data_IF_874131129407
#
_entry.id   IF_874131129407
#
_cell.length_a   1.000
_cell.length_b   1.000
_cell.length_c   1.000
_cell.angle_alpha   90.00
_cell.angle_beta   90.00
_cell.angle_gamma   90.00
#
_symmetry.space_group_name_H-M   'P 1'
#
loop_
_entity.id
_entity.type
_entity.pdbx_description
1 polymer ?
#
# COMPACT_ATOMS: atom_id res chain seq x y z
N UNK A 1 -16.67 -39.24 8.34
CA UNK A 1 -16.09 -38.05 7.67
C UNK A 1 -15.42 -38.45 6.76
N UNK A 2 -15.56 -37.25 5.71
CA UNK A 2 -14.20 -36.40 4.76
C UNK A 2 -13.43 -35.60 4.68
N UNK A 3 -11.81 -35.82 4.45
CA UNK A 3 -11.18 -34.28 4.37
C UNK A 3 -10.46 -34.43 3.48
N UNK A 4 -11.02 -32.98 3.07
CA UNK A 4 -11.07 -32.13 1.79
C UNK A 4 -9.11 -31.21 1.91
N UNK A 5 -8.25 -31.26 1.17
CA UNK A 5 -7.14 -30.40 1.42
C UNK A 5 -6.93 -29.83 0.04
N UNK A 6 -7.26 -28.09 -0.02
CA UNK A 6 -7.11 -27.36 -0.62
C UNK A 6 -6.14 -26.22 -0.42
N UNK A 7 -5.31 -26.56 -1.92
CA UNK A 7 -3.99 -25.76 -1.89
C UNK A 7 -4.60 -24.57 -2.60
N UNK A 8 -3.97 -23.50 -1.89
CA UNK A 8 -4.36 -21.84 -2.42
C UNK A 8 -5.55 -22.08 -4.31
N UNK A 9 -6.75 -22.67 -3.73
CA UNK A 9 -6.96 -22.60 -5.05
C UNK A 9 -7.62 -21.30 -5.42
N UNK A 10 -7.57 -20.38 -4.57
CA UNK A 10 -8.01 -19.12 -4.99
C UNK A 10 -7.08 -18.47 -6.15
N UNK A 11 -5.56 -18.43 -5.97
CA UNK A 11 -4.53 -17.65 -6.22
C UNK A 11 -5.59 -17.64 -7.96
N UNK A 12 -5.95 -18.20 -8.52
CA UNK A 12 -6.24 -17.65 -10.36
C UNK A 12 -7.48 -17.09 -10.07
N UNK A 13 -7.63 -17.01 -8.74
CA UNK A 13 -9.55 -16.49 -8.56
C UNK A 13 -9.63 -14.69 -8.49
N UNK A 14 -10.13 -13.81 -9.79
CA UNK A 14 -10.66 -12.67 -9.18
C UNK A 14 -11.41 -12.26 -8.18
N UNK A 15 -10.94 -11.36 -7.54
CA UNK A 15 -11.32 -10.85 -5.90
C UNK A 15 -12.67 -10.86 -5.59
N UNK A 16 -13.40 -10.97 -6.78
CA UNK A 16 -15.30 -11.16 -6.43
C UNK A 16 -15.14 -12.49 -6.42
N UNK A 17 -14.32 -13.64 -7.07
CA UNK A 17 -14.75 -14.79 -6.27
C UNK A 17 -14.16 -15.24 -5.20
N UNK A 18 -12.85 -14.42 -4.89
CA UNK A 18 -12.30 -15.05 -3.71
C UNK A 18 -13.38 -14.46 -2.65
N UNK A 19 -13.89 -13.73 -2.85
CA UNK A 19 -14.61 -13.32 -1.52
C UNK A 19 -16.00 -14.17 -1.33
N UNK A 20 -16.36 -14.78 -2.54
CA UNK A 20 -17.20 -16.20 -2.51
C UNK A 20 -17.02 -17.52 -1.98
N UNK A 21 -15.81 -17.45 -1.97
CA UNK A 21 -15.18 -18.93 -2.05
C UNK A 21 -15.47 -19.92 -0.73
N UNK A 22 -15.43 -19.66 0.11
CA UNK A 22 -15.72 -20.07 1.95
C UNK A 22 -17.41 -20.58 1.34
N UNK A 23 -18.27 -19.58 1.18
CA UNK A 23 -19.74 -19.66 0.97
C UNK A 23 -20.21 -20.26 -0.34
N UNK A 24 -19.68 -20.25 -1.55
CA UNK A 24 -19.54 -21.59 -2.51
C UNK A 24 -19.50 -23.05 -1.44
N UNK A 25 -18.12 -23.00 -1.48
CA UNK A 25 -17.84 -24.66 -0.45
C UNK A 25 -18.93 -25.04 0.34
N UNK A 26 -19.60 -24.08 1.64
CA UNK A 26 -20.28 -24.61 2.10
C UNK A 26 -21.87 -24.72 1.61
N UNK A 27 -22.38 -23.94 0.35
CA UNK A 27 -23.77 -23.80 -0.13
C UNK A 27 -23.17 -25.46 -1.50
N UNK A 28 -21.85 -25.52 -1.77
CA UNK A 28 -22.19 -26.83 -2.67
C UNK A 28 -22.30 -28.31 -1.73
N UNK A 29 -21.81 -28.29 -0.90
CA UNK A 29 -21.91 -29.34 0.29
C UNK A 29 -22.53 -29.78 1.31
N UNK A 30 -23.50 -28.33 1.75
CA UNK A 30 -24.62 -28.55 2.91
C UNK A 30 -25.27 -29.96 2.81
N UNK A 31 -26.17 -29.96 1.55
CA UNK A 31 -27.05 -31.39 1.35
C UNK A 31 -26.45 -32.37 1.72
N UNK A 32 -25.17 -32.45 1.79
CA UNK A 32 -24.66 -34.12 1.68
C UNK A 32 -24.37 -34.57 3.78
N UNK A 33 -25.09 -35.79 3.90
CA UNK A 33 -25.51 -36.04 4.49
C UNK A 33 -24.16 -36.83 6.20
N UNK A 34 -22.82 -36.94 5.62
CA UNK A 34 -21.70 -37.05 5.84
C UNK A 34 -20.94 -35.77 6.17
N UNK A 35 -20.54 -35.70 7.47
CA UNK A 35 -19.36 -34.69 7.92
C UNK A 35 -18.17 -34.65 6.74
N UNK A 36 -18.07 -33.27 6.32
CA UNK A 36 -17.11 -32.67 5.62
C UNK A 36 -15.91 -31.81 6.52
N UNK A 37 -14.67 -32.09 6.09
CA UNK A 37 -14.01 -31.04 7.25
C UNK A 37 -13.06 -30.78 5.57
N UNK A 38 -12.62 -29.44 5.56
CA UNK A 38 -11.87 -28.43 4.66
C UNK A 38 -10.61 -28.24 5.44
N UNK A 39 -9.66 -28.25 4.89
CA UNK A 39 -8.07 -27.55 5.29
C UNK A 39 -7.39 -26.91 4.35
N UNK A 40 -7.63 -25.96 4.10
CA UNK A 40 -7.48 -24.86 3.10
C UNK A 40 -5.86 -24.05 3.48
N UNK A 41 -4.74 -23.91 2.69
CA UNK A 41 -4.21 -23.44 2.36
C UNK A 41 -4.32 -21.83 1.52
N UNK A 42 -4.24 -20.52 2.20
CA UNK A 42 -4.18 -19.82 1.65
C UNK A 42 -3.83 -18.48 1.85
N UNK A 43 -3.13 -17.45 0.54
CA UNK A 43 -2.95 -15.94 0.84
C UNK A 43 -4.04 -14.80 0.56
N UNK A 44 -5.10 -15.22 0.54
CA UNK A 44 -6.01 -14.33 0.58
C UNK A 44 -6.81 -13.91 1.57
N UNK A 45 -6.21 -12.73 1.88
CA UNK A 45 -7.44 -11.60 3.30
C UNK A 45 -8.87 -12.18 2.63
N UNK A 46 -9.56 -12.23 1.82
CA UNK A 46 -11.45 -12.16 1.76
C UNK A 46 -11.11 -14.09 2.65
N UNK A 47 -10.79 -15.13 2.46
CA UNK A 47 -11.02 -16.05 2.79
C UNK A 47 -10.30 -16.10 3.98
N UNK A 48 -9.42 -15.31 4.64
CA UNK A 48 -9.34 -14.51 5.97
C UNK A 48 -10.88 -14.45 6.67
N UNK A 49 -11.26 -13.29 5.69
CA UNK A 49 -12.33 -12.80 6.40
C UNK A 49 -13.30 -13.35 6.90
N UNK A 50 -13.66 -14.53 6.57
CA UNK A 50 -15.01 -15.43 6.18
C UNK A 50 -14.57 -16.68 7.57
N UNK A 51 -13.95 -16.53 8.24
CA UNK A 51 -13.12 -17.38 8.89
C UNK A 51 -13.24 -17.00 10.35
N UNK A 52 -13.28 -17.48 11.60
CA UNK A 52 -13.19 -17.03 12.91
C UNK A 52 -11.58 -17.59 13.25
N UNK A 53 -10.66 -17.06 13.87
CA UNK A 53 -9.31 -16.80 14.42
C UNK A 53 -9.24 -18.56 14.42
N UNK A 54 -9.79 -19.05 15.40
CA UNK A 54 -9.59 -20.02 16.11
C UNK A 54 -9.96 -21.33 15.08
N UNK A 55 -10.45 -21.09 13.96
CA UNK A 55 -10.26 -21.92 12.33
C UNK A 55 -9.19 -21.68 11.85
N UNK A 56 -7.99 -20.63 12.30
CA UNK A 56 -7.16 -20.47 11.07
C UNK A 56 -5.50 -20.83 12.11
N UNK A 57 -4.74 -21.23 11.69
CA UNK A 57 -3.36 -21.69 11.47
C UNK A 57 -2.65 -20.56 11.26
N UNK A 58 -1.78 -19.53 12.23
CA UNK A 58 -1.01 -19.05 11.35
C UNK A 58 0.54 -19.41 11.02
N UNK A 59 1.02 -19.38 10.09
CA UNK A 59 2.42 -20.05 10.20
C UNK A 59 3.30 -19.05 9.38
N UNK A 60 4.53 -18.20 9.95
CA UNK A 60 5.36 -17.73 9.84
C UNK A 60 6.93 -18.37 9.93
N UNK A 61 7.57 -18.36 8.34
CA UNK A 61 9.05 -19.37 8.35
C UNK A 61 8.82 -20.73 9.37
N UNK A 62 7.63 -21.62 8.50
CA UNK A 62 7.51 -23.18 9.41
C UNK A 62 6.95 -23.12 10.44
N UNK A 63 6.94 -22.06 11.31
CA UNK A 63 6.32 -21.64 12.70
C UNK A 63 5.17 -21.44 12.72
N UNK A 64 3.83 -22.39 13.54
CA UNK A 64 2.84 -21.44 14.11
C UNK A 64 2.76 -20.26 14.74
N UNK A 65 2.26 -18.87 15.02
CA UNK A 65 2.23 -17.89 15.30
C UNK A 65 0.74 -17.41 15.80
N UNK A 66 0.52 -16.25 16.39
CA UNK A 66 -0.77 -15.67 17.01
C UNK A 66 -1.04 -14.28 16.62
N UNK A 67 -1.03 -13.71 15.73
CA UNK A 67 -1.00 -12.60 14.69
C UNK A 67 -1.96 -11.34 15.95
N UNK A 68 -3.06 -12.39 16.26
CA UNK A 68 -4.62 -11.87 16.88
C UNK A 68 -4.94 -12.58 18.53
N UNK A 69 -3.74 -12.48 19.02
CA UNK A 69 -3.85 -12.80 20.45
C UNK A 69 -4.00 -11.38 21.60
N UNK A 70 -4.25 -10.04 20.65
CA UNK A 70 -4.81 -8.60 21.43
C UNK A 70 -5.89 -8.47 21.42
N UNK A 71 -6.83 -9.86 21.19
CA UNK A 71 -8.21 -9.90 20.94
C UNK A 71 -8.83 -9.30 19.92
N UNK A 72 -8.03 -8.94 19.06
CA UNK A 72 -8.87 -8.94 17.67
C UNK A 72 -9.38 -9.71 16.80
N UNK A 73 -10.40 -10.05 16.22
CA UNK A 73 -10.70 -10.90 15.45
C UNK A 73 -10.57 -11.04 14.08
N UNK A 74 -10.60 -12.38 13.20
CA UNK A 74 -10.52 -12.29 11.89
C UNK A 74 -12.34 -12.09 10.89
N UNK A 75 -13.09 -12.66 11.84
CA UNK A 75 -14.20 -12.73 11.09
C UNK A 75 -15.36 -11.21 10.86
N UNK A 76 -14.54 -11.54 9.74
CA UNK A 76 -15.50 -9.83 9.12
C UNK A 76 -14.61 -8.60 9.30
N UNK A 77 -13.17 -8.82 9.36
CA UNK A 77 -12.68 -7.53 9.64
C UNK A 77 -12.24 -6.89 8.14
N UNK A 78 -11.66 -5.98 8.32
CA UNK A 78 -11.20 -5.15 7.26
C UNK A 78 -10.21 -5.73 6.59
N UNK A 79 -9.85 -5.62 4.89
CA UNK A 79 -8.74 -6.39 4.55
C UNK A 79 -7.18 -5.71 5.06
N UNK A 80 -7.32 -4.22 5.06
CA UNK A 80 -6.52 -3.82 5.45
C UNK A 80 -5.71 -4.59 6.65
N UNK A 81 -7.04 -4.60 7.81
CA UNK A 81 -6.68 -5.11 9.04
C UNK A 81 -5.64 -6.59 9.16
N UNK A 82 -6.27 -7.18 8.25
CA UNK A 82 -5.99 -8.49 8.07
C UNK A 82 -4.52 -8.96 7.37
N UNK A 83 -4.25 -7.99 6.35
CA UNK A 83 -2.85 -7.80 5.65
C UNK A 83 -2.13 -7.36 6.58
N UNK A 84 -2.20 -6.56 6.98
CA UNK A 84 -0.76 -5.96 8.04
C UNK A 84 -1.02 -6.61 9.38
N UNK A 85 -1.82 -7.51 9.83
CA UNK A 85 -1.91 -8.43 11.03
C UNK A 85 -1.28 -9.89 10.79
N UNK A 86 -2.15 -10.71 9.49
CA UNK A 86 -2.65 -11.70 9.46
C UNK A 86 -1.27 -12.15 8.43
N UNK A 87 -1.12 -11.32 7.48
CA UNK A 87 -0.04 -11.69 6.85
C UNK A 87 1.20 -10.82 7.02
N UNK A 88 1.66 -10.37 8.00
CA UNK A 88 2.48 -9.91 8.58
C UNK A 88 2.75 -8.51 7.89
N UNK A 89 2.16 -7.96 7.02
CA UNK A 89 2.79 -6.74 6.25
C UNK A 89 3.05 -5.60 7.34
N UNK A 90 4.41 -5.92 7.82
CA UNK A 90 4.95 -4.88 8.50
C UNK A 90 5.45 -2.99 8.51
N UNK A 91 5.85 -3.63 6.96
CA UNK A 91 6.30 -2.04 6.65
C UNK A 91 5.71 -1.50 5.61
N UNK A 92 4.53 -1.71 6.14
CA UNK A 92 2.76 -1.04 5.36
C UNK A 92 2.09 -1.82 3.69
N UNK A 93 1.32 -1.19 3.30
CA UNK A 93 0.53 -2.07 2.34
C UNK A 93 1.06 -1.30 1.08
N UNK A 94 1.83 -0.69 0.80
CA UNK A 94 2.36 0.02 -0.23
C UNK A 94 3.30 -0.44 -0.92
N UNK A 95 3.12 -0.59 -2.46
CA UNK A 95 4.60 -1.26 -3.27
C UNK A 95 5.77 -0.73 -3.22
N UNK A 96 6.68 -1.71 -3.03
CA UNK A 96 8.33 -1.00 -2.45
C UNK A 96 8.29 0.08 -4.07
N UNK A 97 8.52 -0.34 -4.64
CA UNK A 97 8.94 0.47 -5.64
C UNK A 97 8.54 1.91 -5.91
N UNK A 98 7.26 2.23 -5.14
CA UNK A 98 6.28 3.45 -5.33
C UNK A 98 7.02 3.90 -3.60
N UNK A 99 6.72 3.20 -2.77
CA UNK A 99 7.80 3.23 -1.41
C UNK A 99 8.93 3.89 -1.60
N UNK A 100 10.14 3.84 -2.33
CA UNK A 100 11.36 3.82 -2.64
C UNK A 100 11.10 4.83 -3.43
N UNK A 101 10.60 5.31 -4.22
CA UNK A 101 10.50 6.84 -4.85
C UNK A 101 10.10 8.15 -4.31
N UNK A 102 8.93 7.79 -3.47
CA UNK A 102 8.35 8.62 -2.43
C UNK A 102 9.69 8.90 -0.89
N UNK A 103 10.32 7.70 -0.77
CA UNK A 103 11.26 7.86 0.20
C UNK A 103 12.13 8.12 -0.04
N UNK A 104 12.72 8.72 -1.45
CA UNK A 104 13.92 9.23 -2.10
C UNK A 104 13.66 10.84 -2.03
N UNK A 105 12.29 11.25 -2.49
CA UNK A 105 12.03 12.97 -1.95
C UNK A 105 12.34 13.15 -0.92
N UNK A 106 11.65 12.12 0.31
CA UNK A 106 11.66 12.39 2.18
C UNK A 106 12.98 12.98 2.30
N UNK A 107 13.95 11.73 1.56
CA UNK A 107 15.21 11.60 2.36
C UNK A 107 16.00 13.07 1.74
N UNK A 108 15.86 13.18 0.47
CA UNK A 108 16.28 14.75 -0.15
C UNK A 108 16.04 15.58 0.55
N UNK A 109 14.77 15.74 0.75
CA UNK A 109 14.78 16.86 1.82
C UNK A 109 15.46 16.95 3.14
N UNK A 110 15.31 16.07 3.84
CA UNK A 110 16.05 15.56 5.07
C UNK A 110 17.56 16.08 4.60
N UNK A 111 18.18 15.91 3.76
CA UNK A 111 19.71 16.01 3.80
C UNK A 111 20.27 17.58 2.69
N UNK A 112 18.97 18.14 2.25
CA UNK A 112 19.18 19.34 1.93
C UNK A 112 19.05 20.39 3.40
N UNK A 113 18.30 20.23 4.11
CA UNK A 113 17.76 21.12 5.04
C UNK A 113 19.15 20.63 6.26
N UNK A 114 20.31 19.91 5.94
CA UNK A 114 21.71 19.45 6.93
C UNK A 114 22.65 20.43 6.21
N UNK A 115 22.66 20.45 5.07
CA UNK A 115 23.78 21.06 4.05
C UNK A 115 24.20 22.85 3.91
N UNK A 116 24.26 23.29 3.71
CA UNK A 116 24.66 24.59 2.74
C UNK A 116 24.59 24.34 1.31
N UNK A 117 23.44 25.00 0.66
CA UNK A 117 23.29 25.01 -0.48
C UNK A 117 24.12 25.64 -1.68
N UNK A 118 24.92 25.00 -2.21
CA UNK A 118 25.74 25.59 -3.16
C UNK A 118 25.36 25.54 -4.53
N UNK A 119 25.75 26.25 -5.69
CA UNK A 119 25.64 26.81 -6.98
C UNK A 119 24.66 25.37 -7.67
N UNK A 120 25.98 23.78 -7.47
CA UNK A 120 25.69 22.69 -8.18
C UNK A 120 25.22 22.54 -7.47
N UNK A 121 24.30 22.08 -6.60
CA UNK A 121 23.42 21.73 -5.79
C UNK A 121 21.83 22.46 -6.56
N UNK A 122 21.44 23.29 -6.72
CA UNK A 122 20.51 24.19 -7.37
C UNK A 122 20.60 23.46 -8.97
N UNK A 123 21.75 23.65 -9.54
CA UNK A 123 21.58 23.12 -11.59
C UNK A 123 21.62 21.89 -11.16
N UNK A 124 22.09 21.25 -10.02
CA UNK A 124 21.38 19.48 -10.19
C UNK A 124 19.85 18.97 -9.96
N UNK A 125 19.24 19.92 -8.92
CA UNK A 125 17.82 19.84 -8.84
C UNK A 125 17.19 19.99 -10.06
N UNK A 126 17.42 21.11 -10.51
CA UNK A 126 16.73 21.97 -11.82
C UNK A 126 16.75 21.01 -12.93
N UNK A 127 17.70 20.31 -13.02
CA UNK A 127 18.13 19.66 -14.27
C UNK A 127 17.88 17.94 -13.77
N UNK A 128 17.58 17.29 -13.07
CA UNK A 128 17.59 15.78 -12.94
C UNK A 128 16.45 15.59 -12.14
N UNK A 129 16.12 16.66 -11.03
CA UNK A 129 15.23 15.65 -9.40
C UNK A 129 13.88 16.69 -9.66
N UNK A 130 13.78 18.05 -9.66
CA UNK A 130 12.75 19.20 -10.29
C UNK A 130 11.46 18.22 -10.46
N UNK A 131 11.59 18.10 -11.89
CA UNK A 131 10.80 17.30 -13.09
C UNK A 131 10.64 15.76 -12.18
N UNK A 132 11.22 14.88 -11.93
CA UNK A 132 10.89 13.65 -11.60
C UNK A 132 10.53 13.52 -10.27
N UNK A 133 10.72 14.48 -9.34
CA UNK A 133 9.90 14.96 -8.10
C UNK A 133 8.79 15.26 -8.26
N UNK A 134 8.51 16.01 -9.09
CA UNK A 134 7.03 16.55 -9.35
C UNK A 134 5.93 15.66 -9.90
N UNK A 135 6.88 14.65 -10.88
CA UNK A 135 6.36 13.59 -11.37
C UNK A 135 5.68 12.50 -10.99
N UNK A 136 6.84 12.41 -10.00
CA UNK A 136 6.26 11.41 -8.67
C UNK A 136 4.89 11.72 -8.62
N UNK A 137 5.00 12.59 -7.46
CA UNK A 137 4.21 13.50 -7.01
C UNK A 137 2.75 13.31 -7.29
N UNK A 138 2.53 14.21 -8.81
CA UNK A 138 1.31 13.89 -9.70
C UNK A 138 0.75 12.55 -10.05
N UNK A 139 1.41 11.30 -9.88
CA UNK A 139 0.75 10.03 -9.84
C UNK A 139 0.56 9.41 -8.34
N UNK A 140 0.81 10.23 -7.22
CA UNK A 140 0.79 9.44 -5.57
C UNK A 140 -1.10 9.23 -5.84
N UNK A 141 -1.86 7.81 -5.87
CA UNK A 141 -2.86 7.78 -5.58
C UNK A 141 -3.14 8.00 -3.96
N UNK A 142 -3.19 9.01 -3.14
CA UNK A 142 -3.33 8.64 -1.82
C UNK A 142 -3.49 10.03 -1.47
N UNK A 143 -4.52 10.81 -1.59
CA UNK A 143 -4.80 12.40 -1.62
C UNK A 143 -4.03 12.98 -0.27
N UNK A 144 -3.54 11.94 0.46
CA UNK A 144 -3.19 12.92 2.27
C UNK A 144 -1.70 12.88 1.61
N UNK A 145 -1.42 11.25 1.36
CA UNK A 145 0.11 11.37 1.18
C UNK A 145 0.65 12.28 0.06
N UNK A 146 0.17 12.22 -1.52
CA UNK A 146 0.07 13.19 -1.96
C UNK A 146 0.56 14.68 -1.86
N UNK A 147 -0.65 14.70 -0.74
CA UNK A 147 -0.52 16.74 -0.44
C UNK A 147 1.19 16.70 0.66
N UNK A 148 0.97 15.67 1.45
CA UNK A 148 2.24 15.66 2.19
C UNK A 148 3.54 15.94 1.50
N UNK A 149 3.40 15.10 0.33
CA UNK A 149 4.62 15.05 -0.39
C UNK A 149 5.03 16.43 -1.43
N UNK A 150 3.77 17.25 -1.94
CA UNK A 150 3.43 18.33 -2.16
C UNK A 150 4.57 19.45 -1.44
N UNK A 151 4.32 19.34 0.36
CA UNK A 151 4.49 19.89 1.01
C UNK A 151 5.88 19.68 0.97
N UNK A 152 6.96 18.69 1.23
CA UNK A 152 8.22 18.51 1.12
C UNK A 152 8.62 19.24 -0.24
N UNK A 153 8.52 19.09 -1.67
CA UNK A 153 8.60 19.17 -2.77
C UNK A 153 8.82 21.06 -2.81
N UNK A 154 7.67 21.87 -2.29
CA UNK A 154 7.24 23.22 -1.88
C UNK A 154 8.64 23.45 -1.00
N UNK A 155 9.21 23.07 0.45
CA UNK A 155 10.41 23.36 0.48
C UNK A 155 11.42 22.60 0.07
N UNK A 156 11.32 21.82 -0.74
CA UNK A 156 12.99 21.71 -1.06
C UNK A 156 13.13 22.65 -2.53
N UNK A 157 12.27 23.33 -2.64
CA UNK A 157 12.39 24.66 -3.61
C UNK A 157 12.47 25.96 -2.92
N UNK A 158 12.28 26.04 -1.95
CA UNK A 158 12.37 27.65 -1.43
C UNK A 158 13.69 27.55 -0.92
N UNK A 159 14.48 26.01 0.01
CA UNK A 159 15.59 25.86 0.31
C UNK A 159 16.69 26.11 -1.02
N UNK A 160 16.31 25.08 -2.05
CA UNK A 160 17.31 24.73 -3.37
C UNK A 160 17.43 25.99 -3.71
N UNK A 161 16.22 26.77 -4.35
CA UNK A 161 16.29 27.72 -5.46
C UNK A 161 16.06 29.16 -4.72
N UNK A 162 15.61 29.33 -3.27
CA UNK A 162 15.47 30.79 -3.22
C UNK A 162 13.95 31.11 -3.17
N UNK A 163 13.40 31.72 -2.08
CA UNK A 163 12.07 31.61 -2.23
C UNK A 163 11.27 32.59 -3.34
N UNK A 164 12.36 33.59 -3.63
CA UNK A 164 11.15 34.43 -5.19
C UNK A 164 11.46 33.27 -6.58
N UNK A 165 12.57 32.77 -6.67
CA UNK A 165 12.66 31.11 -7.23
C UNK A 165 11.30 31.04 -7.61
N UNK A 166 11.13 29.95 -6.08
CA UNK A 166 10.41 28.92 -5.79
C UNK A 166 8.23 29.07 -6.16
N UNK A 167 8.54 30.68 -5.89
CA UNK A 167 7.09 30.87 -5.70
C UNK A 167 6.74 31.58 -8.04
N UNK A 168 7.83 32.14 -8.33
CA UNK A 168 7.52 31.59 -9.74
C UNK A 168 7.58 30.46 -10.04
N UNK A 169 8.12 29.42 -10.03
CA UNK A 169 7.84 28.06 -9.95
C UNK A 169 6.47 27.22 -10.07
N UNK A 170 6.22 27.73 -9.30
CA UNK A 170 4.83 27.48 -8.48
C UNK A 170 3.62 27.93 -9.11
N UNK A 171 4.06 29.44 -9.18
CA UNK A 171 2.84 30.00 -10.47
C UNK A 171 2.91 30.08 -11.74
N UNK A 172 4.21 28.99 -12.52
CA UNK A 172 4.08 28.46 -13.61
C UNK A 172 3.34 27.22 -13.92
N UNK A 173 3.51 26.26 -12.17
CA UNK A 173 2.64 25.16 -12.32
C UNK A 173 0.89 25.34 -11.98
N UNK A 174 0.66 26.22 -11.55
CA UNK A 174 -0.83 26.63 -11.46
C UNK A 174 -1.48 27.35 -12.67
N UNK A 175 -0.46 28.18 -13.17
CA UNK A 175 -1.16 28.64 -14.47
C UNK A 175 -1.24 27.11 -15.97
N UNK A 176 -0.50 26.24 -15.64
CA UNK A 176 -0.01 25.56 -16.59
C UNK A 176 -1.67 24.09 -16.17
N UNK A 177 -1.48 23.94 -14.72
CA UNK A 177 -3.33 23.57 -14.35
C UNK A 177 -4.34 23.99 -15.16
N UNK A 178 -4.08 25.62 -14.74
CA UNK A 178 -5.92 26.12 -14.92
C UNK A 178 -5.91 26.29 -16.63
N UNK A 179 -4.84 26.09 -17.58
CA UNK A 179 -4.87 25.77 -19.25
C UNK A 179 -5.38 24.63 -19.60
N UNK A 180 -4.86 23.43 -18.47
CA UNK A 180 -5.18 21.94 -18.64
C UNK A 180 -6.78 21.85 -18.45
N UNK A 181 -7.65 22.88 -17.32
CA UNK A 181 -8.51 22.79 -17.25
C UNK A 181 -9.82 23.20 -18.03
N UNK A 182 -9.21 24.74 -19.10
CA UNK A 182 -9.87 25.05 -19.96
C UNK A 182 -10.61 24.56 -21.39
N UNK A 183 -9.16 23.07 -21.68
CA UNK A 183 -9.50 22.48 -22.81
C UNK A 183 -10.03 21.11 -22.62
#
# INVERSE_FOLDING_TARGET
SINIFLDEIENTLHPNWQKKLINILIEQFKEYKIQINFYISSHSPFVLSDLAKENIIFLEKGKQVYPFDDGKQTFGANIHTLLSHGFFMKDGLMGEFAKDKIQSIIKYHEDIEKKEILEADKIEYKTKKQKEFWQIQSIIGDDYLKQVIKNHLVEIEKIVLGNDEAKEEEIKRLEAQIEQLRN
#
